data_IF_941071357851
#
_entry.id   IF_941071357851
#
_cell.length_a   1.000
_cell.length_b   1.000
_cell.length_c   1.000
_cell.angle_alpha   90.00
_cell.angle_beta   90.00
_cell.angle_gamma   90.00
#
_symmetry.space_group_name_H-M   'P 1'
#
loop_
_entity.id
_entity.type
_entity.pdbx_description
1 polymer ?
#
# COMPACT_ATOMS: atom_id res chain seq x y z
N UNK A 1 0.27 9.02 3.89
CA UNK A 1 1.30 9.35 4.65
C UNK A 1 1.86 7.87 4.42
N UNK A 2 3.54 7.72 3.54
CA UNK A 2 4.11 6.67 3.64
C UNK A 2 4.51 6.12 5.16
N UNK A 3 3.64 4.92 5.52
CA UNK A 3 4.42 4.09 6.59
C UNK A 3 5.30 3.27 6.18
N UNK A 4 5.22 2.08 5.29
CA UNK A 4 6.57 0.83 4.97
C UNK A 4 6.40 0.98 3.62
N UNK A 5 7.52 0.10 3.20
CA UNK A 5 8.04 -0.49 1.87
C UNK A 5 8.27 -2.07 1.71
N UNK A 6 7.84 -2.91 1.10
CA UNK A 6 8.46 -4.39 0.80
C UNK A 6 8.63 -4.40 -0.37
N UNK A 7 10.00 -5.05 -0.64
CA UNK A 7 10.06 -5.54 -1.50
C UNK A 7 9.97 -7.03 -1.50
N UNK A 8 9.57 -7.61 -2.93
CA UNK A 8 9.39 -9.72 -2.93
C UNK A 8 10.55 -10.01 -2.27
N UNK A 9 10.34 -11.23 -2.40
CA UNK A 9 11.90 -12.37 -2.49
C UNK A 9 12.73 -12.38 -3.74
N UNK A 10 11.98 -12.20 -4.61
CA UNK A 10 12.16 -12.48 -6.34
C UNK A 10 12.74 -10.60 -7.13
N UNK A 11 12.57 -9.86 -6.33
CA UNK A 11 12.90 -8.15 -6.43
C UNK A 11 11.65 -7.92 -7.61
N UNK A 12 10.68 -8.67 -8.30
CA UNK A 12 9.57 -8.25 -9.38
C UNK A 12 8.50 -7.57 -8.34
N UNK A 13 8.18 -7.47 -7.55
CA UNK A 13 7.25 -6.80 -6.66
C UNK A 13 7.34 -6.37 -5.63
N UNK A 14 7.06 -4.55 -5.31
CA UNK A 14 6.94 -3.80 -4.22
C UNK A 14 5.74 -3.78 -3.75
N UNK A 15 5.25 -3.71 -2.22
CA UNK A 15 4.08 -3.34 -1.65
C UNK A 15 4.54 -2.69 -0.32
N UNK A 16 3.42 -1.46 -0.84
CA UNK A 16 3.58 -0.35 -0.19
C UNK A 16 2.70 -0.50 1.19
N UNK A 17 2.66 0.08 2.05
CA UNK A 17 1.79 0.42 3.05
C UNK A 17 1.37 1.63 3.44
N UNK A 18 0.39 2.93 2.96
CA UNK A 18 0.07 4.16 3.34
C UNK A 18 -1.15 4.11 3.85
N UNK A 19 -1.34 5.26 5.10
CA UNK A 19 -2.63 5.99 5.45
C UNK A 19 -2.59 6.61 4.15
N UNK A 20 -4.00 6.94 3.90
CA UNK A 20 -4.35 7.90 2.90
C UNK A 20 -6.30 7.80 3.23
N UNK A 21 -6.56 9.22 2.65
CA UNK A 21 -8.15 9.33 2.92
C UNK A 21 -8.89 8.39 1.78
N UNK A 22 -8.01 8.01 0.81
CA UNK A 22 -8.67 7.50 -0.60
C UNK A 22 -7.72 6.93 -1.36
N UNK A 23 -8.53 5.68 -1.96
CA UNK A 23 -7.39 5.80 -3.12
C UNK A 23 -7.10 6.14 -4.05
N UNK A 24 -7.80 7.47 -4.33
CA UNK A 24 -6.86 8.22 -5.67
C UNK A 24 -6.43 8.80 -5.61
N UNK A 25 -5.96 9.67 -4.01
CA UNK A 25 -5.21 10.33 -3.31
C UNK A 25 -3.69 9.26 -3.45
N UNK A 26 -4.10 8.04 -3.09
CA UNK A 26 -2.34 7.35 -3.42
C UNK A 26 -1.99 7.38 -5.03
N UNK A 27 -3.02 7.13 -6.31
CA UNK A 27 -2.99 7.14 -7.93
C UNK A 27 -2.39 8.31 -7.58
N UNK A 28 -3.13 9.37 -7.43
CA UNK A 28 -2.27 10.78 -7.96
C UNK A 28 -0.81 10.79 -7.29
N UNK A 29 -0.57 10.32 -6.48
CA UNK A 29 0.72 10.58 -5.70
C UNK A 29 1.29 9.60 -6.73
N UNK A 30 1.12 8.44 -6.84
CA UNK A 30 1.85 7.74 -7.85
C UNK A 30 2.22 8.07 -9.20
N UNK A 31 1.18 8.29 -9.70
CA UNK A 31 1.49 9.22 -11.13
C UNK A 31 2.23 10.26 -10.95
N UNK A 32 2.16 11.52 -10.17
CA UNK A 32 3.39 12.64 -9.97
C UNK A 32 4.91 12.09 -9.60
N UNK A 33 4.69 10.33 -9.09
CA UNK A 33 6.35 10.21 -9.02
C UNK A 33 6.40 9.50 -10.00
N UNK A 34 5.82 8.81 -10.96
CA UNK A 34 5.81 7.90 -11.94
C UNK A 34 6.54 6.59 -11.17
N UNK A 35 5.79 6.51 -10.56
CA UNK A 35 6.02 4.39 -10.11
C UNK A 35 4.49 4.14 -10.03
N UNK A 36 4.61 2.80 -10.66
CA UNK A 36 3.38 1.71 -10.84
C UNK A 36 2.82 0.89 -9.31
N UNK A 37 1.85 1.95 -8.91
CA UNK A 37 0.57 1.44 -8.23
C UNK A 37 -0.40 0.87 -9.02
N UNK A 38 -0.08 -0.16 -9.83
CA UNK A 38 -0.84 -1.10 -10.27
C UNK A 38 -2.27 -1.12 -9.65
N UNK A 39 -2.50 -1.79 -8.18
CA UNK A 39 -3.41 -2.14 -7.71
C UNK A 39 -3.30 -1.44 -5.99
N UNK A 40 -4.88 -0.85 -6.01
CA UNK A 40 -4.18 -0.80 -4.57
C UNK A 40 -5.42 -1.12 -4.05
N UNK A 41 -5.64 -1.64 -2.78
CA UNK A 41 -6.60 -2.25 -1.95
C UNK A 41 -6.06 -1.92 -0.64
N UNK A 42 -7.95 -0.97 0.21
CA UNK A 42 -8.14 -0.65 1.01
C UNK A 42 -7.96 -1.91 2.12
N UNK A 43 -7.35 -1.44 3.55
CA UNK A 43 -7.05 -2.55 4.29
C UNK A 43 -7.65 -2.25 6.02
N UNK A 44 -7.88 -2.46 6.71
CA UNK A 44 -7.84 -2.42 7.92
C UNK A 44 -7.12 -2.93 8.95
N UNK A 45 -6.48 -2.56 10.51
CA UNK A 45 -5.96 -3.13 11.28
C UNK A 45 -6.82 -3.84 11.59
N UNK A 46 -6.26 -5.33 12.01
CA UNK A 46 -7.10 -6.37 12.46
C UNK A 46 -5.85 -6.91 13.72
N UNK A 47 -6.72 -6.70 15.04
CA UNK A 47 -6.09 -7.27 16.22
C UNK A 47 -6.10 -9.31 16.13
N UNK A 48 -4.99 -10.01 15.90
CA UNK A 48 -5.10 -11.17 16.36
C UNK A 48 -5.82 -11.78 17.06
N UNK A 49 -5.97 -11.13 18.35
CA UNK A 49 -7.53 -11.81 19.62
C UNK A 49 -8.48 -11.55 18.79
N UNK A 50 -9.09 -11.25 17.63
CA UNK A 50 -10.40 -11.05 17.17
C UNK A 50 -11.06 -12.52 16.68
N UNK A 51 -9.76 -12.89 16.86
CA UNK A 51 -9.78 -14.68 16.08
C UNK A 51 -9.88 -15.93 17.02
N UNK A 52 -9.54 -15.51 18.22
CA UNK A 52 -8.86 -16.30 19.33
C UNK A 52 -10.55 -16.54 20.16
#
# INVERSE_FOLDING_TARGET
EWIFSFLSADKRKTYCLYEAPDEDSLRRAAERLNIPADVITPVDRIDPGIFA
#
